data_IF_967210559809
#
_entry.id   IF_967210559809
#
_cell.length_a   1.000
_cell.length_b   1.000
_cell.length_c   1.000
_cell.angle_alpha   90.00
_cell.angle_beta   90.00
_cell.angle_gamma   90.00
#
_symmetry.space_group_name_H-M   'P 1'
#
loop_
_entity.id
_entity.type
_entity.pdbx_description
1 polymer ?
#
# COMPACT_ATOMS: atom_id res chain seq x y z
N UNK A 1 -16.02 -48.24 -11.47
CA UNK A 1 -15.93 -49.53 -11.80
C UNK A 1 -14.69 -50.35 -10.97
N UNK A 2 -15.25 -51.44 -9.90
CA UNK A 2 -14.74 -52.60 -9.51
C UNK A 2 -12.83 -52.41 -9.21
N UNK A 3 -12.96 -52.44 -7.97
CA UNK A 3 -13.43 -53.26 -6.86
C UNK A 3 -12.12 -54.49 -6.72
N UNK A 4 -11.56 -54.28 -5.29
CA UNK A 4 -11.31 -55.58 -4.67
C UNK A 4 -9.96 -55.86 -4.64
N UNK A 5 -9.45 -56.30 -3.28
CA UNK A 5 -9.73 -56.66 -2.27
C UNK A 5 -8.51 -57.21 -0.95
N UNK A 6 -9.45 -57.02 0.01
CA UNK A 6 -9.13 -57.56 1.23
C UNK A 6 -7.54 -58.82 1.57
N UNK A 7 -6.88 -58.86 2.27
CA UNK A 7 -6.08 -60.36 3.21
C UNK A 7 -5.83 -59.49 4.36
N UNK A 8 -7.15 -59.43 5.41
CA UNK A 8 -6.54 -60.23 6.41
C UNK A 8 -5.60 -61.04 6.87
N UNK A 9 -5.07 -61.35 7.38
CA UNK A 9 -3.93 -62.57 8.03
C UNK A 9 -3.67 -62.43 9.99
N UNK A 10 -4.53 -62.81 10.53
CA UNK A 10 -4.64 -62.80 11.94
C UNK A 10 -3.47 -63.72 12.66
N UNK A 11 -2.38 -63.50 13.48
CA UNK A 11 -1.39 -64.27 14.00
C UNK A 11 -1.68 -63.93 15.79
N UNK A 12 -1.92 -65.40 16.54
CA UNK A 12 -2.20 -64.89 17.38
C UNK A 12 -1.42 -64.85 18.71
N UNK A 13 -1.66 -64.64 19.97
CA UNK A 13 -0.16 -64.24 20.67
C UNK A 13 -0.05 -65.13 21.68
N UNK A 14 1.43 -65.13 21.15
CA UNK A 14 2.53 -66.04 21.76
C UNK A 14 2.74 -65.48 23.51
N UNK A 15 2.39 -66.05 24.12
CA UNK A 15 2.60 -65.87 26.05
C UNK A 15 3.77 -66.28 26.27
N UNK A 16 4.74 -65.40 26.02
CA UNK A 16 6.36 -65.97 27.24
C UNK A 16 6.28 -65.66 28.23
N UNK A 17 5.93 -66.62 29.19
CA UNK A 17 6.36 -66.59 30.77
C UNK A 17 8.13 -66.07 31.11
N UNK A 18 7.71 -64.87 31.70
CA UNK A 18 8.92 -64.28 32.01
C UNK A 18 9.11 -64.57 33.79
N UNK A 19 10.15 -65.34 34.20
CA UNK A 19 10.40 -65.68 35.03
C UNK A 19 11.10 -64.54 35.73
N UNK A 20 10.47 -64.42 36.98
CA UNK A 20 11.68 -63.16 37.74
C UNK A 20 12.53 -63.97 38.80
N UNK A 21 14.00 -63.13 38.72
CA UNK A 21 14.97 -63.84 39.61
C UNK A 21 14.33 -63.04 40.90
N UNK A 22 14.95 -64.46 42.11
CA UNK A 22 14.63 -63.61 43.26
C UNK A 22 15.53 -63.01 44.00
N UNK A 23 14.92 -61.84 45.00
CA UNK A 23 16.54 -61.13 45.54
C UNK A 23 17.27 -62.10 46.19
N UNK A 24 18.57 -61.48 45.98
CA UNK A 24 19.78 -61.66 47.01
C UNK A 24 19.39 -61.71 48.34
N UNK A 25 19.27 -62.62 49.31
CA UNK A 25 19.78 -62.70 51.06
C UNK A 25 20.77 -62.10 51.48
N UNK A 26 20.29 -61.17 52.32
CA UNK A 26 21.11 -60.30 53.02
C UNK A 26 21.81 -61.03 53.87
N UNK A 27 23.44 -60.61 53.97
CA UNK A 27 24.32 -61.35 55.12
C UNK A 27 24.50 -60.71 56.41
N UNK A 28 24.15 -62.06 57.24
CA UNK A 28 24.23 -62.16 58.68
C UNK A 28 25.11 -61.16 59.04
N UNK A 29 24.92 -60.25 60.32
CA UNK A 29 25.93 -59.33 60.87
C UNK A 29 26.77 -59.77 61.75
N UNK A 30 28.09 -59.82 61.60
CA UNK A 30 29.63 -60.33 62.40
C UNK A 30 30.60 -59.57 61.76
N UNK A 31 30.86 -58.89 63.27
CA UNK A 31 32.16 -58.55 63.18
C UNK A 31 32.72 -56.72 62.71
N UNK A 32 31.83 -55.98 63.53
CA UNK A 32 32.54 -54.74 63.48
C UNK A 32 33.70 -54.48 64.59
N UNK A 33 34.57 -54.51 64.23
CA UNK A 33 35.79 -54.26 64.41
C UNK A 33 36.00 -52.98 64.38
N UNK A 34 36.07 -51.86 65.13
CA UNK A 34 36.61 -50.28 65.51
C UNK A 34 37.75 -50.28 65.00
N UNK A 35 37.76 -49.48 63.48
CA UNK A 35 38.53 -48.96 62.97
C UNK A 35 38.89 -47.60 63.87
N UNK A 36 39.77 -46.92 64.24
CA UNK A 36 39.99 -45.75 65.08
C UNK A 36 39.91 -44.50 64.01
N UNK A 37 38.98 -43.63 64.49
CA UNK A 37 38.80 -42.71 63.15
C UNK A 37 39.94 -41.89 63.15
N UNK A 38 40.30 -41.47 61.74
CA UNK A 38 41.43 -40.94 61.22
C UNK A 38 41.19 -39.66 62.04
N UNK A 39 40.51 -38.64 62.12
CA UNK A 39 40.49 -37.73 62.78
C UNK A 39 40.49 -37.68 64.30
N UNK A 40 40.36 -39.04 65.27
CA UNK A 40 40.69 -38.63 66.51
C UNK A 40 42.58 -38.90 66.59
N UNK A 41 43.10 -39.57 65.83
CA UNK A 41 44.97 -39.92 65.52
C UNK A 41 45.29 -38.83 65.30
N UNK A 42 44.57 -37.86 64.07
CA UNK A 42 45.01 -36.03 63.60
C UNK A 42 44.95 -35.27 64.64
N UNK A 43 43.90 -35.30 65.44
CA UNK A 43 43.68 -34.53 66.63
C UNK A 43 44.75 -34.72 67.66
N UNK A 44 45.20 -36.13 68.00
CA UNK A 44 46.56 -35.85 68.87
C UNK A 44 47.60 -35.60 68.39
N UNK A 45 48.12 -35.26 67.50
CA UNK A 45 49.16 -35.13 67.15
C UNK A 45 49.35 -33.94 66.14
N UNK A 46 48.06 -33.35 66.49
CA UNK A 46 48.14 -31.66 66.56
C UNK A 46 48.29 -30.96 67.69
N UNK A 47 47.84 -31.47 68.53
CA UNK A 47 47.90 -30.99 70.27
C UNK A 47 49.46 -30.66 70.91
N UNK A 48 50.12 -31.96 70.48
CA UNK A 48 51.84 -31.60 70.64
C UNK A 48 52.66 -30.78 70.19
N UNK A 49 52.47 -30.35 68.95
CA UNK A 49 53.31 -29.80 68.16
C UNK A 49 53.28 -28.37 68.33
N UNK A 50 54.48 -28.33 68.74
CA UNK A 50 54.56 -26.28 69.38
C UNK A 50 53.99 -25.25 68.50
N UNK A 51 53.81 -24.11 69.28
CA UNK A 51 53.29 -23.23 68.53
C UNK A 51 53.17 -22.61 67.07
N UNK A 52 54.60 -22.14 67.20
CA UNK A 52 54.69 -21.53 65.55
C UNK A 52 54.83 -22.61 64.91
N UNK A 53 54.45 -24.01 64.67
CA UNK A 53 54.25 -25.21 63.52
C UNK A 53 52.50 -25.06 63.21
N UNK A 54 51.59 -24.98 64.49
CA UNK A 54 50.27 -25.08 64.44
C UNK A 54 50.03 -23.85 63.47
N UNK A 55 50.44 -22.14 63.88
CA UNK A 55 50.09 -21.43 63.81
C UNK A 55 50.59 -21.55 61.56
N UNK A 56 51.84 -22.03 61.36
CA UNK A 56 52.12 -22.24 60.10
C UNK A 56 51.09 -23.27 59.13
N UNK A 57 50.69 -24.70 59.82
CA UNK A 57 49.54 -25.48 59.19
C UNK A 57 47.96 -24.57 59.11
N UNK A 58 48.28 -23.81 60.28
CA UNK A 58 47.07 -22.78 59.95
C UNK A 58 46.58 -21.41 59.11
N UNK A 59 47.88 -21.36 58.42
CA UNK A 59 48.25 -19.75 57.93
C UNK A 59 47.91 -21.09 56.37
N UNK A 60 48.95 -21.68 56.03
CA UNK A 60 48.81 -22.70 54.53
C UNK A 60 47.38 -22.99 54.52
N UNK A 61 46.57 -23.82 55.83
CA UNK A 61 45.19 -24.10 55.45
C UNK A 61 44.57 -23.06 55.35
N UNK A 62 45.01 -21.90 55.53
CA UNK A 62 44.06 -20.42 55.04
C UNK A 62 44.46 -20.28 53.28
N UNK A 63 45.58 -20.38 53.14
CA UNK A 63 46.32 -19.83 51.66
C UNK A 63 45.57 -21.01 50.66
N UNK A 64 45.08 -22.62 51.40
CA UNK A 64 44.75 -23.25 50.55
C UNK A 64 43.12 -23.07 50.21
N UNK A 65 42.38 -22.52 51.14
CA UNK A 65 41.27 -22.44 51.30
C UNK A 65 41.28 -21.14 50.45
N UNK A 66 41.77 -20.31 50.81
CA UNK A 66 41.78 -18.89 49.87
C UNK A 66 42.22 -19.30 48.20
N UNK A 67 42.89 -20.09 47.91
CA UNK A 67 43.81 -20.27 46.53
C UNK A 67 42.48 -20.95 45.93
N UNK A 68 41.79 -22.46 46.91
CA UNK A 68 40.64 -23.33 46.25
C UNK A 68 39.80 -22.07 46.07
N UNK A 69 39.07 -21.29 46.95
CA UNK A 69 38.25 -20.10 46.76
C UNK A 69 38.16 -19.05 45.76
N UNK A 70 39.01 -18.93 45.66
CA UNK A 70 39.66 -17.88 43.93
C UNK A 70 39.87 -19.02 42.65
N UNK A 71 39.92 -20.03 42.65
CA UNK A 71 39.87 -21.15 41.78
C UNK A 71 38.36 -21.63 41.12
N UNK A 72 37.56 -21.77 42.88
CA UNK A 72 36.36 -22.18 42.42
C UNK A 72 35.37 -21.20 41.67
N UNK A 73 35.89 -19.99 41.70
CA UNK A 73 34.75 -18.46 40.98
C UNK A 73 35.48 -18.36 39.46
N UNK A 74 35.86 -19.29 39.00
CA UNK A 74 36.59 -19.25 37.11
C UNK A 74 35.91 -20.43 36.95
N UNK A 75 35.63 -20.03 35.29
CA UNK A 75 35.04 -20.85 34.29
C UNK A 75 35.62 -20.96 33.28
N UNK A 76 36.46 -21.77 32.81
CA UNK A 76 37.91 -21.90 31.36
C UNK A 76 37.14 -22.77 30.06
N UNK A 77 37.73 -21.96 29.06
CA UNK A 77 37.39 -22.45 28.16
C UNK A 77 38.31 -22.81 26.78
N UNK A 78 39.14 -23.67 26.01
CA UNK A 78 39.65 -23.71 24.99
C UNK A 78 39.47 -24.13 23.86
N UNK A 79 38.09 -24.00 23.45
CA UNK A 79 37.27 -24.29 22.67
C UNK A 79 36.63 -22.32 22.26
N UNK A 80 37.53 -21.53 22.36
CA UNK A 80 36.94 -19.98 22.06
C UNK A 80 37.70 -19.94 20.66
N UNK A 81 37.46 -18.93 20.10
CA UNK A 81 37.80 -18.16 18.62
C UNK A 81 37.01 -16.99 18.28
N UNK A 82 38.00 -16.01 17.72
CA UNK A 82 37.36 -14.34 17.47
C UNK A 82 36.38 -14.43 16.38
N UNK A 83 35.17 -14.19 16.34
CA UNK A 83 34.47 -13.89 15.48
C UNK A 83 34.19 -12.56 15.19
N UNK A 84 33.49 -12.40 14.02
CA UNK A 84 32.64 -10.71 13.06
C UNK A 84 31.72 -11.30 12.70
N UNK A 85 30.46 -9.90 12.17
CA UNK A 85 29.91 -10.25 11.50
C UNK A 85 30.13 -9.83 10.01
N UNK A 86 30.75 -10.80 9.64
CA UNK A 86 30.80 -10.86 8.15
C UNK A 86 29.56 -10.40 7.11
N UNK A 87 30.18 -9.48 5.99
CA UNK A 87 28.79 -9.07 5.40
C UNK A 87 29.58 -9.27 3.82
N UNK A 88 29.17 -9.98 3.45
CA UNK A 88 28.97 -10.44 1.51
C UNK A 88 28.42 -9.24 0.96
N UNK A 89 29.43 -9.23 0.12
CA UNK A 89 28.53 -7.92 -0.88
C UNK A 89 28.84 -8.47 -2.42
N UNK A 90 27.05 -8.72 -2.80
CA UNK A 90 27.18 -9.32 -4.29
C UNK A 90 26.18 -8.07 -5.39
N UNK A 91 26.75 -8.69 -6.27
CA UNK A 91 26.08 -7.19 -7.39
C UNK A 91 24.23 -7.68 -7.17
N UNK A 92 23.71 -6.71 -7.35
CA UNK A 92 22.30 -6.45 -7.67
C UNK A 92 21.88 -6.51 -9.03
N UNK A 93 22.63 -6.43 -10.08
CA UNK A 93 22.63 -5.67 -11.61
C UNK A 93 23.84 -6.50 -12.27
N UNK A 94 23.44 -7.19 -13.58
CA UNK A 94 24.34 -7.57 -13.97
C UNK A 94 24.85 -6.45 -15.25
N UNK A 95 26.36 -6.78 -15.74
CA UNK A 95 27.09 -6.20 -16.20
C UNK A 95 28.79 -6.44 -16.05
N UNK A 96 29.42 -6.26 -16.97
CA UNK A 96 30.85 -5.69 -16.88
C UNK A 96 31.21 -4.69 -16.06
N UNK A 97 32.70 -5.56 -14.84
CA UNK A 97 33.39 -4.47 -14.49
C UNK A 97 33.93 -3.33 -14.99
N UNK A 98 33.67 -2.21 -15.22
CA UNK A 98 34.60 -1.30 -15.41
C UNK A 98 35.43 -0.44 -14.69
N UNK A 99 35.94 -0.53 -13.41
CA UNK A 99 36.57 0.11 -12.60
C UNK A 99 36.79 -0.96 -11.02
N UNK A 100 37.38 -0.99 -10.70
CA UNK A 100 37.75 -2.00 -9.60
C UNK A 100 38.91 -1.01 -8.65
N UNK A 101 38.17 -0.55 -7.52
CA UNK A 101 39.54 0.33 -7.08
C UNK A 101 39.95 -0.22 -5.44
N UNK A 102 39.52 -1.23 -5.08
CA UNK A 102 39.83 -2.53 -3.82
C UNK A 102 40.96 -3.24 -4.58
N UNK A 103 41.64 -3.96 -3.52
CA UNK A 103 42.74 -5.13 -3.30
C UNK A 103 42.42 -5.64 -2.41
N UNK A 104 42.65 -7.45 -2.04
CA UNK A 104 42.35 -8.30 -1.06
C UNK A 104 43.61 -7.07 0.00
N UNK A 105 42.31 -7.43 1.31
CA UNK A 105 43.14 -6.65 2.60
C UNK A 105 42.94 -5.36 2.39
N UNK A 106 42.66 -4.43 1.67
CA UNK A 106 42.25 -3.21 1.86
C UNK A 106 40.98 -2.80 2.83
N UNK A 107 41.86 -1.87 3.75
CA UNK A 107 40.54 -1.39 4.74
C UNK A 107 39.50 -0.26 3.52
N UNK A 108 38.30 -0.59 3.92
CA UNK A 108 37.19 0.17 3.25
C UNK A 108 36.53 0.83 4.54
N UNK A 109 36.19 2.66 4.08
CA UNK A 109 34.87 2.80 4.89
C UNK A 109 33.42 2.78 4.44
N UNK A 110 32.58 2.79 5.34
CA UNK A 110 30.70 3.02 4.59
C UNK A 110 31.07 4.17 3.82
N UNK A 111 30.40 3.37 2.66
CA UNK A 111 29.84 4.70 1.60
C UNK A 111 30.92 4.49 0.53
N UNK A 112 32.50 4.16 0.98
CA UNK A 112 33.24 4.42 -0.18
C UNK A 112 32.91 3.61 -1.63
N UNK A 113 33.32 3.88 -2.65
CA UNK A 113 32.94 3.68 -3.87
C UNK A 113 33.74 2.75 -4.33
N UNK A 114 33.73 1.13 -4.36
CA UNK A 114 34.53 0.11 -3.89
C UNK A 114 34.83 -0.55 -5.68
N UNK A 115 33.84 -0.16 -6.36
CA UNK A 115 33.52 -0.95 -7.63
C UNK A 115 32.50 -0.63 -8.85
N UNK A 116 32.76 -0.50 -9.58
CA UNK A 116 31.67 0.31 -10.22
C UNK A 116 31.53 -0.65 -11.87
N UNK A 117 29.96 -1.01 -11.96
CA UNK A 117 29.45 -1.62 -13.46
C UNK A 117 29.62 -0.97 -14.99
N UNK A 118 29.34 -1.07 -15.42
CA UNK A 118 29.35 -0.42 -16.94
C UNK A 118 27.88 0.18 -16.81
N UNK A 119 27.67 1.00 -16.45
CA UNK A 119 26.41 2.47 -16.47
C UNK A 119 26.20 2.27 -17.19
N UNK A 120 26.03 2.52 -18.41
CA UNK A 120 25.70 3.37 -20.02
C UNK A 120 24.27 2.69 -19.71
N UNK A 121 24.00 1.10 -20.25
CA UNK A 121 22.82 0.46 -20.35
C UNK A 121 21.79 1.04 -19.09
N UNK A 122 22.17 1.47 -18.36
CA UNK A 122 21.59 1.74 -17.11
C UNK A 122 20.87 3.06 -17.53
N UNK A 123 21.97 3.63 -17.74
CA UNK A 123 21.91 5.39 -18.36
C UNK A 123 21.01 5.79 -19.18
N UNK A 124 21.11 4.79 -20.32
CA UNK A 124 20.12 4.87 -21.30
C UNK A 124 18.47 4.38 -20.87
N UNK A 125 18.87 3.61 -19.93
CA UNK A 125 17.45 2.99 -19.62
C UNK A 125 16.67 4.06 -18.75
N UNK A 126 17.53 4.88 -17.72
CA UNK A 126 16.89 5.98 -16.89
C UNK A 126 16.41 7.04 -18.37
N UNK A 127 17.51 7.62 -19.22
CA UNK A 127 16.94 8.44 -20.04
C UNK A 127 15.80 8.74 -21.09
N UNK A 128 15.43 7.07 -21.11
CA UNK A 128 14.42 6.67 -21.94
C UNK A 128 13.07 6.39 -20.86
N UNK A 129 13.01 6.52 -19.49
CA UNK A 129 11.79 6.37 -18.38
C UNK A 129 11.81 7.65 -18.55
N UNK A 130 12.75 8.83 -18.42
CA UNK A 130 12.45 10.35 -17.98
C UNK A 130 11.72 10.98 -19.54
N UNK A 131 11.99 10.30 -20.75
CA UNK A 131 11.60 10.56 -21.95
C UNK A 131 9.83 10.44 -21.57
N UNK A 132 9.90 9.04 -21.73
CA UNK A 132 8.48 8.68 -21.40
C UNK A 132 7.38 9.23 -20.60
N UNK A 133 8.10 9.63 -19.15
CA UNK A 133 7.61 10.30 -18.27
C UNK A 133 6.78 12.07 -18.36
N UNK A 134 8.55 12.48 -19.51
CA UNK A 134 7.71 13.88 -19.91
C UNK A 134 7.03 13.87 -21.24
N UNK A 135 6.71 12.53 -22.13
CA UNK A 135 5.29 12.41 -22.94
C UNK A 135 4.18 12.28 -22.00
N UNK A 136 3.72 11.42 -21.23
CA UNK A 136 2.65 11.35 -20.00
C UNK A 136 1.87 12.45 -19.71
N UNK A 137 3.09 13.79 -19.06
CA UNK A 137 2.98 14.36 -18.33
C UNK A 137 2.45 15.95 -19.56
N UNK A 138 2.87 15.72 -20.80
CA UNK A 138 2.15 16.63 -21.61
C UNK A 138 0.99 16.25 -22.60
N UNK A 139 0.56 14.61 -22.52
CA UNK A 139 -0.50 14.10 -22.73
C UNK A 139 -1.47 14.48 -21.55
N UNK A 140 -1.33 14.38 -20.15
CA UNK A 140 -2.11 14.82 -18.94
C UNK A 140 -2.46 16.49 -18.86
N UNK A 141 -1.53 17.40 -19.73
CA UNK A 141 -1.66 18.85 -19.87
C UNK A 141 -2.91 19.01 -20.72
N UNK A 142 -2.24 18.26 -22.22
CA UNK A 142 -3.26 17.83 -22.85
C UNK A 142 -5.16 17.68 -22.61
N UNK A 143 -5.06 16.74 -21.63
CA UNK A 143 -6.05 16.46 -21.06
C UNK A 143 -6.70 17.19 -19.99
N UNK A 144 -6.05 17.63 -19.46
CA UNK A 144 -6.35 19.16 -18.55
C UNK A 144 -7.09 20.11 -19.53
N UNK A 145 -6.34 20.57 -20.29
CA UNK A 145 -6.93 22.12 -21.14
C UNK A 145 -8.35 21.62 -21.58
N UNK A 146 -8.17 20.72 -22.30
CA UNK A 146 -9.64 20.09 -22.74
C UNK A 146 -10.67 19.95 -22.05
N UNK A 147 -10.58 19.77 -20.61
CA UNK A 147 -11.46 20.04 -19.30
C UNK A 147 -12.05 21.20 -19.77
N UNK A 148 -11.54 22.34 -19.74
CA UNK A 148 -11.28 23.48 -19.44
C UNK A 148 -12.10 24.35 -21.08
N UNK A 149 -11.75 23.87 -21.68
CA UNK A 149 -12.19 23.96 -23.51
C UNK A 149 -13.58 23.52 -23.06
N UNK A 150 -14.09 22.21 -22.39
CA UNK A 150 -15.28 21.13 -23.02
C UNK A 150 -16.18 22.12 -22.17
N UNK A 151 -15.73 22.55 -20.96
CA UNK A 151 -16.39 23.22 -20.12
C UNK A 151 -17.06 24.39 -20.41
N UNK A 152 -16.22 25.23 -20.74
CA UNK A 152 -16.70 26.54 -21.51
C UNK A 152 -17.60 26.27 -22.56
N UNK A 153 -17.18 25.22 -23.61
CA UNK A 153 -18.33 25.29 -24.62
C UNK A 153 -19.66 24.95 -23.98
N UNK A 154 -19.43 23.70 -23.48
CA UNK A 154 -21.00 23.17 -22.75
C UNK A 154 -21.89 24.11 -22.05
N UNK A 155 -20.87 25.33 -21.22
CA UNK A 155 -21.79 25.98 -20.38
C UNK A 155 -22.44 26.92 -21.36
N UNK A 156 -21.87 27.81 -22.45
CA UNK A 156 -22.19 28.42 -23.19
C UNK A 156 -23.05 27.94 -24.19
N UNK A 157 -23.34 26.90 -23.98
CA UNK A 157 -24.37 26.03 -25.18
C UNK A 157 -25.50 26.19 -24.76
N UNK A 158 -25.28 25.63 -23.19
CA UNK A 158 -26.34 25.35 -22.28
C UNK A 158 -26.90 27.03 -21.92
N UNK A 159 -25.97 28.01 -21.64
CA UNK A 159 -26.52 29.47 -21.50
C UNK A 159 -27.36 30.08 -22.62
N UNK A 160 -26.97 30.08 -24.06
CA UNK A 160 -27.78 30.16 -25.15
C UNK A 160 -29.07 29.23 -25.24
N UNK A 161 -29.01 27.99 -25.07
CA UNK A 161 -30.07 27.20 -25.16
C UNK A 161 -31.37 27.65 -24.01
N UNK A 162 -30.82 28.11 -22.45
CA UNK A 162 -31.67 28.84 -21.89
C UNK A 162 -32.23 30.36 -22.03
N UNK A 163 -31.16 31.21 -22.94
CA UNK A 163 -31.50 32.54 -22.99
C UNK A 163 -33.26 31.91 -24.32
N UNK A 164 -32.68 31.34 -24.80
CA UNK A 164 -33.31 30.82 -26.30
C UNK A 164 -34.89 30.32 -26.20
N UNK A 165 -35.34 29.75 -24.94
CA UNK A 165 -36.18 28.98 -24.26
C UNK A 165 -36.87 30.37 -23.44
N UNK A 166 -36.39 31.09 -23.37
CA UNK A 166 -37.05 32.47 -22.06
C UNK A 166 -37.71 33.18 -23.15
N UNK A 167 -36.83 33.63 -24.21
CA UNK A 167 -37.45 34.07 -25.42
C UNK A 167 -38.22 33.30 -26.34
N UNK A 168 -38.79 32.35 -26.59
CA UNK A 168 -39.88 31.71 -27.23
C UNK A 168 -41.08 30.97 -25.82
N UNK A 169 -40.47 30.79 -24.79
CA UNK A 169 -41.62 31.05 -23.87
C UNK A 169 -42.24 32.30 -23.39
N UNK A 170 -41.34 34.17 -23.94
CA UNK A 170 -42.20 35.01 -23.75
C UNK A 170 -43.22 35.26 -24.91
N UNK A 171 -42.34 35.12 -26.29
CA UNK A 171 -43.35 34.84 -27.75
C UNK A 171 -44.66 34.27 -27.47
N UNK A 172 -44.47 33.35 -26.59
CA UNK A 172 -45.69 32.20 -26.23
C UNK A 172 -46.83 32.86 -25.52
N UNK A 173 -46.18 33.44 -24.15
CA UNK A 173 -46.90 34.28 -23.61
C UNK A 173 -47.99 35.04 -24.28
N UNK A 174 -47.03 35.90 -25.15
CA UNK A 174 -47.31 37.48 -25.60
C UNK A 174 -48.37 36.76 -26.81
N UNK A 175 -48.23 35.83 -27.34
CA UNK A 175 -49.12 35.21 -28.59
C UNK A 175 -50.33 34.72 -27.87
N UNK A 176 -50.37 34.32 -26.77
CA UNK A 176 -51.68 33.62 -26.02
C UNK A 176 -52.85 34.96 -25.74
N UNK A 177 -52.29 35.74 -24.79
CA UNK A 177 -53.03 37.15 -24.71
C UNK A 177 -53.25 37.62 -25.81
N UNK A 178 -52.89 37.59 -27.08
CA UNK A 178 -53.37 38.18 -28.22
C UNK A 178 -54.64 37.22 -28.88
N UNK A 179 -54.27 35.69 -28.67
CA UNK A 179 -55.28 35.05 -28.76
C UNK A 179 -56.36 35.20 -27.75
N UNK A 180 -56.38 35.36 -26.73
CA UNK A 180 -57.64 35.32 -25.30
C UNK A 180 -58.33 36.64 -26.19
N UNK A 181 -57.37 37.64 -26.31
CA UNK A 181 -58.07 39.54 -26.46
C UNK A 181 -58.95 39.28 -27.30
N UNK A 182 -58.60 38.43 -28.67
CA UNK A 182 -58.90 38.45 -29.83
C UNK A 182 -60.29 37.78 -29.80
N UNK A 183 -60.38 36.15 -29.30
CA UNK A 183 -61.29 35.49 -28.96
C UNK A 183 -62.69 36.77 -28.02
N UNK A 184 -62.13 36.74 -26.95
CA UNK A 184 -63.05 37.13 -26.07
C UNK A 184 -63.36 38.80 -26.50
N UNK A 185 -63.15 39.48 -26.42
CA UNK A 185 -63.31 41.06 -26.84
C UNK A 185 -63.66 41.75 -28.31
N UNK A 186 -62.88 40.78 -29.56
CA UNK A 186 -63.47 41.24 -30.53
C UNK A 186 -64.21 40.45 -31.23
N UNK A 187 -64.31 39.50 -31.25
CA UNK A 187 -65.44 38.26 -31.49
C UNK A 187 -66.93 38.59 -30.46
N UNK A 188 -66.89 38.89 -29.84
CA UNK A 188 -68.09 39.27 -28.70
C UNK A 188 -68.54 40.15 -29.11
N UNK A 189 -67.60 41.19 -29.06
CA UNK A 189 -68.24 42.85 -29.65
C UNK A 189 -68.58 42.71 -31.14
N UNK A 190 -68.14 41.86 -32.11
CA UNK A 190 -68.45 41.63 -33.48
C UNK A 190 -69.90 40.70 -33.73
N UNK A 191 -70.19 39.95 -32.44
CA UNK A 191 -71.89 38.92 -32.29
C UNK A 191 -72.57 39.90 -31.85
N UNK A 192 -72.04 40.72 -31.22
CA UNK A 192 -73.29 41.81 -30.14
C UNK A 192 -73.91 42.69 -31.31
N UNK A 193 -73.11 43.22 -32.01
CA UNK A 193 -73.38 43.27 -33.08
C UNK A 193 -74.14 43.15 -34.08
N UNK A 194 -73.75 42.24 -34.58
CA UNK A 194 -74.91 41.39 -35.78
C UNK A 194 -76.23 40.95 -34.82
N UNK A 195 -76.52 40.60 -33.53
CA UNK A 195 -77.60 40.30 -32.86
C UNK A 195 -78.71 41.88 -32.93
N UNK A 196 -77.73 43.06 -32.81
CA UNK A 196 -78.27 44.28 -32.96
C UNK A 196 -78.59 44.53 -34.20
N UNK A 197 -78.36 44.43 -35.08
CA UNK A 197 -78.43 44.78 -36.17
C UNK A 197 -79.30 43.89 -36.67
N UNK A 198 -79.46 42.92 -36.58
CA UNK A 198 -80.14 41.54 -36.58
C UNK A 198 -81.84 41.73 -36.16
N UNK A 199 -81.78 42.39 -34.99
CA UNK A 199 -82.98 42.96 -34.33
C UNK A 199 -83.45 43.64 -34.81
N UNK A 200 -82.83 45.19 -35.59
CA UNK A 200 -83.24 45.86 -36.42
C UNK A 200 -83.98 45.58 -37.61
N UNK A 201 -83.11 44.54 -38.51
CA UNK A 201 -83.87 44.15 -39.43
C UNK A 201 -84.79 43.58 -39.40
N UNK A 202 -85.11 42.59 -38.29
CA UNK A 202 -86.69 42.08 -38.33
C UNK A 202 -87.41 42.69 -37.73
N UNK A 203 -87.49 43.66 -36.82
CA UNK A 203 -88.21 45.04 -37.11
C UNK A 203 -88.26 46.01 -38.72
N UNK A 204 -87.86 46.12 -39.07
CA UNK A 204 -87.87 46.72 -40.68
C UNK A 204 -88.48 45.79 -41.45
N UNK A 205 -88.37 44.79 -41.44
CA UNK A 205 -88.80 43.78 -42.33
C UNK A 205 -89.96 43.32 -41.57
N UNK A 206 -90.40 42.88 -40.77
CA UNK A 206 -91.73 43.16 -40.12
C UNK A 206 -92.90 44.67 -40.70
N UNK A 207 -92.18 45.71 -40.39
CA UNK A 207 -92.88 46.62 -40.88
C UNK A 207 -92.91 46.77 -41.98
N UNK A 208 -92.14 46.37 -43.09
CA UNK A 208 -92.56 46.23 -44.48
C UNK A 208 -93.42 44.93 -44.82
N UNK A 209 -93.41 43.87 -44.51
CA UNK A 209 -94.60 42.87 -44.30
C UNK A 209 -96.06 43.56 -43.91
N UNK A 210 -95.87 44.20 -43.13
CA UNK A 210 -97.43 45.18 -42.81
C UNK A 210 -98.00 45.90 -43.52
N UNK A 211 -96.92 46.93 -43.98
CA UNK A 211 -97.33 48.15 -45.11
C UNK A 211 -97.97 47.40 -46.44
N UNK A 212 -97.34 46.07 -46.85
CA UNK A 212 -97.52 45.88 -47.96
C UNK A 212 -98.68 45.20 -48.31
N UNK A 213 -100.07 44.95 -47.42
CA UNK A 213 -101.24 44.79 -47.93
C UNK A 213 -101.89 46.38 -47.99
N UNK A 214 -101.28 47.16 -46.98
CA UNK A 214 -101.97 48.42 -46.50
C UNK A 214 -101.82 49.42 -47.89
N UNK A 215 -100.62 49.38 -48.57
CA UNK A 215 -100.25 49.77 -49.67
C UNK A 215 -101.55 49.43 -51.26
N UNK A 216 -101.41 48.17 -50.68
CA UNK A 216 -102.77 47.58 -51.83
C UNK A 216 -104.40 47.91 -51.99
N UNK A 217 -104.29 48.24 -50.64
CA UNK A 217 -105.69 48.62 -50.18
C UNK A 217 -106.25 49.70 -50.01
N UNK A 218 -105.06 51.25 -50.65
CA UNK A 218 -104.94 52.33 -50.67
C UNK A 218 -105.06 52.77 -48.99
N UNK A 219 -104.77 52.50 -48.05
CA UNK A 219 -104.51 52.53 -46.70
C UNK A 219 -103.58 53.64 -46.48
N UNK A 220 -102.45 53.43 -47.03
CA UNK A 220 -101.61 54.40 -47.06
C UNK A 220 -100.63 54.75 -48.36
N UNK A 221 -99.90 55.66 -48.62
CA UNK A 221 -99.45 56.02 -49.78
C UNK A 221 -98.16 55.71 -50.53
N UNK A 222 -98.01 55.39 -51.69
CA UNK A 222 -96.73 54.92 -52.14
C UNK A 222 -95.67 55.16 -51.26
N UNK A 223 -95.39 56.23 -51.08
CA UNK A 223 -94.07 57.02 -50.56
C UNK A 223 -93.74 56.39 -49.47
N UNK A 224 -95.05 56.21 -48.45
CA UNK A 224 -94.54 55.49 -47.29
C UNK A 224 -94.21 54.15 -47.77
N UNK A 225 -95.14 53.73 -48.25
CA UNK A 225 -94.32 52.12 -48.15
C UNK A 225 -92.88 52.12 -48.83
N UNK A 226 -92.33 52.81 -50.01
CA UNK A 226 -91.15 53.26 -50.16
C UNK A 226 -89.90 53.68 -49.52
N UNK A 227 -90.37 54.49 -48.63
CA UNK A 227 -89.42 54.82 -47.53
C UNK A 227 -89.67 53.41 -46.51
N UNK A 228 -90.33 52.69 -46.18
CA UNK A 228 -90.27 51.32 -45.12
C UNK A 228 -89.71 50.70 -45.91
N UNK A 229 -89.63 50.11 -47.50
CA UNK A 229 -89.16 49.27 -48.60
C UNK A 229 -87.54 49.63 -48.50
N UNK A 230 -87.29 50.68 -48.65
CA UNK A 230 -85.90 51.70 -48.56
C UNK A 230 -85.67 51.61 -47.20
N UNK A 231 -85.74 51.48 -46.10
CA UNK A 231 -85.43 51.34 -44.86
C UNK A 231 -85.25 50.08 -44.08
N UNK A 232 -86.15 48.99 -45.01
CA UNK A 232 -85.99 47.52 -45.04
C UNK A 232 -84.54 47.24 -45.37
N UNK A 233 -84.54 47.47 -46.81
CA UNK A 233 -82.87 46.78 -47.50
C UNK A 233 -81.50 47.77 -46.75
N UNK A 234 -81.85 49.13 -46.37
CA UNK A 234 -80.81 49.60 -45.60
C UNK A 234 -80.36 48.35 -44.11
N UNK A 235 -81.49 48.23 -43.67
CA UNK A 235 -81.53 47.26 -42.41
C UNK A 235 -81.10 46.05 -42.73
N UNK A 236 -81.19 45.32 -43.88
CA UNK A 236 -80.45 43.99 -44.70
C UNK A 236 -79.55 44.29 -44.63
N UNK A 237 -78.60 45.30 -45.60
CA UNK A 237 -77.28 46.07 -45.78
C UNK A 237 -76.66 46.16 -44.90
N UNK A 238 -77.07 46.80 -43.84
CA UNK A 238 -76.28 46.85 -42.74
C UNK A 238 -76.15 45.48 -41.58
N UNK A 239 -77.27 44.33 -41.47
CA UNK A 239 -76.95 43.00 -41.31
C UNK A 239 -75.67 42.72 -41.99
N UNK A 240 -76.21 42.65 -43.53
CA UNK A 240 -74.93 41.70 -43.77
C UNK A 240 -73.60 42.25 -44.23
N UNK A 241 -73.45 43.38 -43.81
CA UNK A 241 -72.54 43.89 -43.36
C UNK A 241 -71.82 43.53 -41.55
N UNK A 242 -72.56 43.70 -40.94
CA UNK A 242 -72.25 42.75 -39.84
C UNK A 242 -71.92 41.67 -39.67
N UNK A 243 -72.79 40.81 -40.35
CA UNK A 243 -72.54 39.06 -40.91
C UNK A 243 -70.73 39.39 -41.65
N UNK A 244 -70.83 40.17 -42.23
CA UNK A 244 -69.42 40.79 -42.88
C UNK A 244 -67.92 40.56 -41.74
N UNK A 245 -68.08 41.47 -40.85
CA UNK A 245 -67.56 41.57 -40.01
C UNK A 245 -67.08 40.99 -38.97
N UNK A 246 -68.57 39.80 -38.59
CA UNK A 246 -68.25 39.03 -37.63
C UNK A 246 -67.08 37.68 -38.45
N UNK A 247 -67.25 37.36 -39.33
CA UNK A 247 -66.99 36.64 -40.57
C UNK A 247 -65.41 37.07 -40.53
N UNK A 248 -64.94 37.91 -40.80
CA UNK A 248 -63.69 38.77 -40.16
C UNK A 248 -62.75 38.91 -38.70
N UNK A 249 -63.56 39.09 -37.64
CA UNK A 249 -63.45 38.35 -36.59
C UNK A 249 -62.96 36.93 -36.38
N UNK A 250 -63.54 36.31 -36.69
CA UNK A 250 -63.63 34.64 -36.59
C UNK A 250 -62.24 34.89 -37.58
N UNK A 251 -62.05 34.87 -38.35
CA UNK A 251 -60.96 34.58 -38.89
C UNK A 251 -59.83 34.66 -38.39
N UNK A 252 -60.71 36.22 -37.48
CA UNK A 252 -58.81 36.69 -36.67
C UNK A 252 -58.89 35.73 -36.10
N UNK A 253 -59.41 35.61 -34.96
CA UNK A 253 -59.17 34.10 -34.02
C UNK A 253 -58.28 33.02 -34.26
N UNK A 254 -58.97 32.77 -35.84
CA UNK A 254 -58.18 31.22 -36.43
C UNK A 254 -56.61 31.65 -36.49
N UNK A 255 -56.22 32.55 -37.58
CA UNK A 255 -54.69 33.33 -37.29
C UNK A 255 -54.11 33.71 -35.94
N UNK A 256 -54.89 34.21 -35.40
CA UNK A 256 -54.18 34.49 -33.58
C UNK A 256 -54.19 32.75 -32.81
N UNK A 257 -55.30 31.86 -33.40
CA UNK A 257 -54.38 30.72 -32.61
C UNK A 257 -53.48 29.99 -34.05
N UNK A 258 -53.48 29.56 -34.97
CA UNK A 258 -52.46 29.03 -35.87
C UNK A 258 -50.97 29.95 -35.26
N UNK A 259 -51.34 31.05 -35.06
CA UNK A 259 -49.73 31.86 -34.15
C UNK A 259 -49.42 31.44 -33.29
N UNK A 260 -50.46 31.55 -31.90
CA UNK A 260 -50.36 30.79 -30.73
C UNK A 260 -49.43 29.31 -30.97
N UNK A 261 -50.11 28.45 -31.93
CA UNK A 261 -49.42 27.28 -31.99
C UNK A 261 -48.29 27.10 -32.55
N UNK A 262 -48.00 27.89 -33.63
CA UNK A 262 -46.95 27.93 -33.83
C UNK A 262 -45.30 28.62 -32.84
N UNK A 263 -46.01 29.62 -32.19
CA UNK A 263 -44.92 29.88 -31.06
C UNK A 263 -44.83 28.90 -29.90
N UNK A 264 -45.85 28.04 -29.54
CA UNK A 264 -45.87 26.75 -28.43
C UNK A 264 -44.65 25.69 -29.27
N UNK A 265 -44.77 25.78 -30.68
CA UNK A 265 -44.04 24.55 -31.27
C UNK A 265 -42.61 24.92 -31.12
N UNK A 266 -42.11 26.21 -30.94
CA UNK A 266 -40.89 26.78 -31.08
C UNK A 266 -40.26 27.15 -29.64
N UNK A 267 -41.45 27.23 -28.68
CA UNK A 267 -40.99 26.73 -26.95
C UNK A 267 -40.71 25.54 -26.82
N UNK A 268 -40.96 24.26 -27.39
CA UNK A 268 -41.74 23.00 -27.15
C UNK A 268 -39.99 22.66 -27.75
N UNK A 269 -39.65 23.18 -28.90
CA UNK A 269 -38.59 23.24 -30.01
C UNK A 269 -36.82 23.80 -28.91
N UNK A 270 -37.56 24.65 -28.24
CA UNK A 270 -36.00 25.50 -27.75
C UNK A 270 -36.06 24.67 -26.52
N UNK A 271 -36.73 24.02 -25.99
CA UNK A 271 -37.06 23.13 -24.78
C UNK A 271 -35.93 21.63 -24.88
N UNK A 272 -36.26 21.31 -25.42
CA UNK A 272 -35.84 20.17 -26.46
C UNK A 272 -34.47 20.58 -26.98
N UNK A 273 -33.76 21.47 -27.25
CA UNK A 273 -32.55 22.11 -27.48
C UNK A 273 -31.63 21.89 -25.89
N UNK A 274 -32.45 22.95 -25.19
CA UNK A 274 -32.08 22.67 -23.48
C UNK A 274 -31.93 21.73 -22.84
N UNK A 275 -32.62 20.33 -23.26
CA UNK A 275 -32.40 18.84 -22.71
C UNK A 275 -30.76 18.64 -23.21
N UNK A 276 -31.25 18.63 -24.46
CA UNK A 276 -29.56 18.18 -25.55
C UNK A 276 -28.39 19.00 -25.13
N UNK A 277 -28.19 20.00 -24.65
CA UNK A 277 -27.40 20.76 -24.25
C UNK A 277 -27.36 20.56 -23.24
N UNK A 278 -27.91 20.44 -22.01
CA UNK A 278 -27.59 19.59 -20.68
C UNK A 278 -27.36 18.13 -20.70
N UNK A 279 -28.01 17.47 -21.43
CA UNK A 279 -26.97 16.41 -21.51
C UNK A 279 -25.57 16.45 -22.42
N UNK A 280 -25.03 17.40 -23.29
CA UNK A 280 -23.60 17.79 -23.23
C UNK A 280 -23.14 17.45 -22.21
N UNK A 281 -23.67 18.28 -21.09
CA UNK A 281 -22.70 18.53 -20.03
C UNK A 281 -21.82 17.04 -19.62
N UNK A 282 -22.48 16.19 -19.59
CA UNK A 282 -21.73 15.02 -19.75
C UNK A 282 -20.50 14.55 -19.60
N UNK A 283 -20.45 15.68 -20.94
CA UNK A 283 -19.27 15.24 -21.23
C UNK A 283 -17.94 15.61 -20.81
N UNK A 284 -17.88 16.95 -19.51
CA UNK A 284 -17.59 17.23 -18.42
C UNK A 284 -16.45 16.49 -18.13
N UNK A 285 -17.53 15.79 -16.94
CA UNK A 285 -17.07 14.00 -16.02
C UNK A 285 -16.35 13.38 -17.14
N UNK A 286 -16.72 12.98 -18.22
CA UNK A 286 -15.89 12.08 -18.92
C UNK A 286 -14.66 12.54 -19.42
N UNK A 287 -14.15 13.89 -19.65
CA UNK A 287 -12.84 14.38 -20.01
C UNK A 287 -12.10 14.49 -18.29
N UNK A 288 -12.56 14.76 -17.56
CA UNK A 288 -11.98 14.68 -15.87
C UNK A 288 -11.35 13.19 -15.57
N UNK A 289 -12.75 12.71 -16.60
CA UNK A 289 -12.20 10.67 -15.96
C UNK A 289 -10.92 10.96 -17.12
N UNK A 290 -10.93 10.69 -17.82
CA UNK A 290 -9.69 11.02 -18.80
C UNK A 290 -8.21 12.18 -18.24
N UNK A 291 -8.45 12.82 -17.76
CA UNK A 291 -7.66 13.26 -17.08
C UNK A 291 -7.15 12.43 -15.74
N UNK A 292 -7.67 12.21 -14.95
CA UNK A 292 -7.57 11.08 -13.73
C UNK A 292 -6.70 9.98 -14.23
N UNK A 293 -7.15 9.60 -15.41
CA UNK A 293 -6.56 8.68 -15.99
C UNK A 293 -5.52 8.40 -16.35
N UNK A 294 -4.80 10.04 -17.06
CA UNK A 294 -3.50 10.28 -17.32
C UNK A 294 -2.65 10.58 -16.38
N UNK A 295 -3.35 10.92 -15.09
CA UNK A 295 -2.84 11.27 -13.92
C UNK A 295 -2.08 10.09 -13.31
N UNK A 296 -2.77 8.80 -13.11
CA UNK A 296 -2.14 7.60 -12.66
C UNK A 296 -1.41 6.78 -13.71
N UNK A 297 -1.26 7.46 -14.96
CA UNK A 297 -0.31 7.28 -15.92
C UNK A 297 1.05 7.99 -15.44
N UNK A 298 1.12 8.64 -15.08
CA UNK A 298 2.47 9.81 -14.39
C UNK A 298 3.00 8.91 -13.38
N UNK A 299 1.87 8.72 -12.13
CA UNK A 299 2.41 7.86 -11.33
C UNK A 299 3.27 6.58 -11.88
N UNK A 300 2.10 6.19 -12.62
CA UNK A 300 3.33 4.62 -13.12
C UNK A 300 4.61 4.88 -13.64
N UNK A 301 4.70 6.12 -14.81
CA UNK A 301 5.69 6.28 -15.40
C UNK A 301 6.95 7.10 -14.54
N UNK A 302 6.53 7.08 -13.70
CA UNK A 302 7.60 7.98 -12.53
C UNK A 302 7.94 6.72 -11.47
N UNK A 303 6.82 5.56 -11.11
CA UNK A 303 7.09 4.71 -10.36
C UNK A 303 8.74 3.75 -11.42
N UNK A 304 8.31 3.39 -12.78
CA UNK A 304 9.31 3.09 -13.66
C UNK A 304 10.89 4.09 -13.85
N UNK A 305 10.51 5.44 -13.77
CA UNK A 305 11.77 5.80 -13.90
C UNK A 305 12.69 5.66 -12.76
N UNK A 306 11.79 5.75 -11.20
CA UNK A 306 12.71 5.68 -9.85
C UNK A 306 13.40 3.99 -10.20
N UNK A 307 12.47 3.09 -10.88
CA UNK A 307 13.22 1.80 -10.60
C UNK A 307 14.16 2.07 -11.52
N UNK A 308 14.66 2.56 -13.06
CA UNK A 308 15.60 2.47 -13.66
C UNK A 308 16.85 3.20 -13.12
N UNK A 309 16.42 4.41 -12.29
CA UNK A 309 17.58 5.14 -11.25
C UNK A 309 18.05 4.31 -10.16
N UNK A 310 17.15 3.54 -9.23
CA UNK A 310 17.72 2.51 -8.42
C UNK A 310 18.65 1.10 -9.58
N UNK A 311 18.12 0.63 -10.47
CA UNK A 311 19.06 -0.11 -10.81
C UNK A 311 20.71 0.63 -11.80
N UNK A 312 20.64 1.66 -12.21
CA UNK A 312 21.88 2.56 -12.70
C UNK A 312 22.53 3.20 -11.01
N UNK A 313 22.22 3.58 -10.01
CA UNK A 313 22.68 3.27 -8.58
C UNK A 313 23.03 2.51 -8.11
N UNK A 314 22.79 0.74 -8.02
CA UNK A 314 23.23 -0.75 -8.12
C UNK A 314 24.32 -0.77 -9.16
N UNK A 315 24.61 -0.09 -9.90
CA UNK A 315 25.72 -0.03 -10.81
C UNK A 315 27.22 0.05 -9.94
N UNK A 316 27.01 1.36 -9.02
CA UNK A 316 28.20 1.76 -8.18
C UNK A 316 28.20 1.07 -7.31
N UNK A 317 28.75 -0.05 -7.32
CA UNK A 317 28.89 -0.57 -5.71
C UNK A 317 29.79 0.46 -4.30
N UNK A 318 29.27 0.45 -3.80
CA UNK A 318 29.92 1.02 -1.98
C UNK A 318 29.68 -0.36 -0.67
N UNK A 319 30.82 0.58 0.18
CA UNK A 319 30.99 -0.60 1.09
C UNK A 319 29.87 -0.03 1.96
N UNK A 320 29.21 -1.29 2.66
CA UNK A 320 27.69 -0.70 3.48
C UNK A 320 28.01 -1.10 5.23
N UNK A 321 29.09 -1.36 5.46
CA UNK A 321 30.00 -0.99 6.64
C UNK A 321 31.48 -0.36 6.00
N UNK A 322 32.17 0.00 7.57
CA UNK A 322 33.26 -0.20 7.46
C UNK A 322 34.06 -1.13 7.69
N UNK A 323 35.34 -1.84 7.31
CA UNK A 323 35.88 -3.10 7.29
C UNK A 323 36.97 -3.06 6.55
N UNK A 324 37.34 -4.52 6.60
CA UNK A 324 38.94 -4.96 5.68
C UNK A 324 38.38 -6.17 4.73
N UNK A 325 38.76 -5.44 3.64
CA UNK A 325 38.14 -6.48 2.11
C UNK A 325 39.02 -7.97 1.96
N UNK A 326 38.11 -8.55 1.72
CA UNK A 326 38.42 -9.85 1.75
C UNK A 326 37.61 -11.09 0.64
N UNK A 327 38.38 -11.60 0.40
CA UNK A 327 38.01 -12.69 -0.96
C UNK A 327 37.03 -11.80 -1.75
N UNK A 328 38.04 -11.12 -2.67
CA UNK A 328 38.31 -10.68 -3.59
C UNK A 328 37.78 -11.26 -4.88
N UNK A 329 36.50 -11.59 -5.31
CA UNK A 329 36.06 -12.73 -6.21
C UNK A 329 35.99 -11.96 -7.83
N UNK A 330 35.78 -11.16 -8.03
CA UNK A 330 35.86 -10.49 -9.01
C UNK A 330 37.25 -9.60 -9.93
N UNK A 331 37.22 -9.27 -11.09
CA UNK A 331 38.59 -9.03 -11.94
C UNK A 331 37.62 -7.55 -12.75
N UNK A 332 39.08 -6.37 -12.78
CA UNK A 332 38.13 -5.88 -13.86
C UNK A 332 38.63 -6.24 -14.97
N UNK A 333 36.97 -6.43 -16.44
CA UNK A 333 36.76 -6.63 -17.26
C UNK A 333 35.54 -7.81 -17.12
N UNK A 334 35.30 -8.64 -15.63
CA UNK A 334 34.48 -9.33 -15.70
C UNK A 334 33.54 -9.12 -16.08
N UNK A 335 32.30 -9.92 -16.32
CA UNK A 335 30.70 -9.91 -16.32
C UNK A 335 30.23 -10.76 -15.04
N UNK A 336 29.46 -9.85 -14.40
CA UNK A 336 28.32 -10.05 -13.17
C UNK A 336 27.35 -10.27 -13.54
N UNK A 337 26.67 -11.13 -12.27
CA UNK A 337 24.85 -11.05 -12.65
C UNK A 337 24.39 -10.83 -11.57
N UNK A 338 23.37 -10.55 -10.98
CA UNK A 338 22.93 -10.61 -9.87
C UNK A 338 22.97 -11.56 -9.03
N UNK A 339 23.22 -11.13 -7.90
CA UNK A 339 23.29 -12.61 -6.57
C UNK A 339 24.98 -13.23 -7.00
N UNK A 340 26.33 -12.45 -8.02
CA UNK A 340 27.37 -12.69 -7.76
C UNK A 340 28.47 -12.47 -6.35
N UNK A 341 28.74 -13.34 -5.93
CA UNK A 341 29.50 -12.84 -4.66
C UNK A 341 30.88 -11.58 -4.84
N UNK A 342 30.85 -10.40 -5.08
CA UNK A 342 32.05 -9.98 -5.58
C UNK A 342 33.39 -9.41 -4.37
N UNK A 343 32.79 -9.08 -2.84
CA UNK A 343 33.82 -9.26 -2.28
C UNK A 343 32.95 -9.75 -0.65
N UNK A 344 33.94 -10.21 -0.22
CA UNK A 344 33.62 -9.96 1.66
C UNK A 344 34.04 -8.71 2.53
N UNK A 345 33.17 -7.95 3.04
CA UNK A 345 33.56 -7.26 4.58
C UNK A 345 33.79 -8.10 5.68
N UNK A 346 34.90 -7.34 6.19
CA UNK A 346 34.96 -8.02 8.10
C UNK A 346 35.58 -6.72 8.65
N UNK A 347 34.50 -5.96 9.87
CA UNK A 347 34.64 -5.13 10.95
C UNK A 347 35.70 -5.61 11.25
N UNK A 348 37.21 -5.51 11.28
CA UNK A 348 37.26 -5.51 12.62
C UNK A 348 37.72 -4.63 13.82
N UNK A 349 36.82 -3.59 14.25
CA UNK A 349 36.39 -2.95 15.33
C UNK A 349 34.85 -3.62 16.00
N UNK A 350 34.32 -4.28 15.32
CA UNK A 350 33.94 -5.05 16.34
C UNK A 350 33.76 -6.72 16.02
N UNK A 351 34.68 -7.26 16.46
CA UNK A 351 34.62 -8.38 16.72
C UNK A 351 34.79 -8.50 18.01
N UNK A 352 34.24 -10.21 18.32
CA UNK A 352 33.80 -10.61 19.48
C UNK A 352 34.32 -12.43 19.72
N UNK A 353 34.13 -13.07 20.98
CA UNK A 353 34.50 -14.06 20.90
C UNK A 353 33.52 -15.22 21.22
N UNK A 354 33.37 -16.07 20.31
CA UNK A 354 32.22 -16.67 20.69
C UNK A 354 33.32 -18.21 21.25
N UNK A 355 32.78 -18.68 22.68
CA UNK A 355 33.37 -19.28 23.42
C UNK A 355 32.86 -20.28 23.45
N UNK A 356 32.94 -21.89 23.87
CA UNK A 356 32.11 -22.96 23.61
C UNK A 356 32.40 -23.82 25.22
N UNK A 357 31.54 -23.51 25.92
CA UNK A 357 31.79 -23.88 27.58
C UNK A 357 31.46 -25.29 27.82
N UNK A 358 31.43 -26.37 28.59
CA UNK A 358 30.68 -27.41 28.45
C UNK A 358 29.35 -27.05 29.50
N UNK A 359 28.31 -27.60 29.18
CA UNK A 359 27.06 -27.54 29.96
C UNK A 359 26.56 -27.52 31.51
N UNK A 360 28.09 -28.31 31.93
CA UNK A 360 28.00 -28.61 33.09
C UNK A 360 29.06 -27.39 33.95
N UNK A 361 29.84 -26.70 33.21
CA UNK A 361 30.02 -25.31 33.35
C UNK A 361 29.38 -23.86 33.61
N UNK A 362 28.18 -23.71 33.00
CA UNK A 362 27.46 -23.41 32.88
C UNK A 362 26.34 -22.66 33.92
N UNK A 363 26.34 -23.24 35.02
CA UNK A 363 25.67 -23.28 36.29
C UNK A 363 25.81 -21.58 36.68
N UNK A 364 26.82 -21.02 36.92
CA UNK A 364 27.15 -19.87 37.34
C UNK A 364 27.62 -18.52 36.22
N UNK A 365 27.44 -19.24 34.90
CA UNK A 365 27.62 -18.12 33.59
C UNK A 365 26.28 -17.25 33.73
N UNK A 366 26.66 -15.61 33.80
CA UNK A 366 25.70 -15.16 33.79
C UNK A 366 26.11 -13.92 32.84
N UNK A 367 24.94 -13.08 31.78
CA UNK A 367 25.72 -12.11 30.61
C UNK A 367 25.73 -10.99 31.89
N UNK A 368 26.89 -10.13 31.43
CA UNK A 368 27.57 -8.75 32.22
C UNK A 368 28.58 -9.37 32.96
N UNK A 369 28.91 -11.02 33.33
CA UNK A 369 30.45 -10.62 33.98
C UNK A 369 31.67 -10.92 33.43
N UNK A 370 32.38 -10.55 34.43
CA UNK A 370 33.90 -9.99 33.40
C UNK A 370 34.58 -11.02 33.03
N UNK A 371 34.99 -11.23 31.69
CA UNK A 371 35.62 -12.20 31.13
C UNK A 371 37.33 -12.04 30.42
N UNK A 372 37.99 -12.73 30.76
CA UNK A 372 39.81 -12.95 30.23
C UNK A 372 39.78 -14.20 29.05
N UNK A 373 40.13 -12.99 27.90
CA UNK A 373 40.55 -14.10 26.94
C UNK A 373 41.97 -13.80 26.40
N UNK A 374 42.83 -14.98 26.78
CA UNK A 374 43.97 -15.23 25.94
C UNK A 374 43.91 -15.59 24.58
N UNK A 375 44.70 -14.75 23.73
CA UNK A 375 44.57 -14.99 22.19
C UNK A 375 45.97 -15.64 21.72
N UNK A 376 46.01 -16.80 21.52
CA UNK A 376 47.18 -17.71 20.96
C UNK A 376 48.14 -16.95 19.90
N UNK A 377 47.35 -16.28 19.29
CA UNK A 377 48.59 -15.42 18.36
C UNK A 377 49.52 -14.76 18.62
N UNK A 378 48.77 -13.89 20.01
CA UNK A 378 49.67 -13.15 20.40
C UNK A 378 50.64 -13.03 21.71
N UNK A 379 50.20 -14.42 22.40
CA UNK A 379 50.13 -14.97 23.89
C UNK A 379 50.13 -13.45 24.85
N UNK A 380 48.60 -12.83 24.54
CA UNK A 380 48.37 -11.89 25.08
C UNK A 380 47.15 -11.71 25.79
N UNK A 381 46.62 -11.42 26.88
CA UNK A 381 44.85 -11.42 27.47
C UNK A 381 43.98 -9.99 27.14
N UNK A 382 43.45 -10.40 27.13
CA UNK A 382 42.21 -8.63 26.78
C UNK A 382 41.43 -9.48 27.73
N UNK A 383 40.74 -7.93 28.27
CA UNK A 383 39.53 -7.88 29.44
C UNK A 383 38.34 -7.98 28.21
N UNK A 384 37.04 -8.37 28.13
CA UNK A 384 36.05 -9.17 27.93
C UNK A 384 34.60 -8.90 28.87
N UNK A 385 33.79 -9.04 28.55
CA UNK A 385 32.41 -9.21 29.43
C UNK A 385 31.55 -10.27 28.36
N UNK A 386 31.21 -10.90 29.05
CA UNK A 386 29.90 -11.75 28.87
C UNK A 386 28.48 -10.55 27.81
N UNK A 387 28.33 -11.40 26.69
CA UNK A 387 27.27 -10.32 26.53
C UNK A 387 25.99 -11.09 26.34
N UNK A 388 25.99 -12.56 25.81
CA UNK A 388 25.01 -13.38 25.84
C UNK A 388 25.66 -14.68 25.83
N UNK A 389 24.29 -15.70 26.31
CA UNK A 389 24.86 -17.20 26.00
C UNK A 389 23.57 -17.72 25.02
N UNK A 390 24.08 -18.51 24.05
CA UNK A 390 23.32 -19.25 23.32
C UNK A 390 22.07 -19.98 23.67
N UNK A 391 21.30 -19.98 23.41
CA UNK A 391 19.86 -20.71 23.70
C UNK A 391 19.79 -21.73 23.04
N UNK A 392 20.59 -22.31 22.31
CA UNK A 392 20.86 -24.00 21.78
C UNK A 392 22.14 -24.24 22.03
N UNK A 393 22.32 -25.73 22.38
CA UNK A 393 23.77 -26.03 22.06
C UNK A 393 24.29 -26.56 20.89
N UNK A 394 25.54 -26.17 20.88
CA UNK A 394 26.21 -25.62 19.18
C UNK A 394 25.88 -27.14 18.63
N UNK A 395 26.04 -28.34 18.76
CA UNK A 395 25.43 -29.59 18.46
C UNK A 395 24.29 -29.21 17.53
N UNK A 396 23.36 -28.71 17.77
CA UNK A 396 22.06 -28.38 17.21
C UNK A 396 21.59 -27.53 16.56
N UNK A 397 22.79 -26.47 16.63
CA UNK A 397 22.74 -25.21 15.57
C UNK A 397 23.62 -25.74 14.18
N UNK A 398 24.23 -27.36 14.19
CA UNK A 398 24.95 -27.14 13.34
C UNK A 398 24.16 -27.52 11.93
N UNK A 399 25.25 -27.01 10.77
CA UNK A 399 24.04 -27.34 9.24
C UNK A 399 23.66 -29.26 9.38
N UNK A 400 24.94 -30.11 9.86
CA UNK A 400 24.68 -31.50 9.84
C UNK A 400 24.43 -32.08 11.35
N UNK A 401 24.02 -32.05 11.87
CA UNK A 401 23.96 -32.49 13.21
C UNK A 401 24.59 -33.68 13.08
N UNK A 402 25.37 -34.31 14.28
CA UNK A 402 26.03 -35.30 14.32
C UNK A 402 25.13 -36.55 14.89
N UNK A 403 24.41 -37.47 14.10
CA UNK A 403 23.44 -38.76 13.94
C UNK A 403 24.88 -39.77 14.30
N UNK A 404 24.32 -40.57 15.69
CA UNK A 404 24.75 -41.92 15.63
C UNK A 404 24.24 -42.53 15.15
N UNK A 405 24.82 -43.37 14.06
CA UNK A 405 24.62 -44.25 13.04
C UNK A 405 24.28 -45.82 13.64
N UNK A 406 24.18 -45.93 14.83
CA UNK A 406 23.75 -46.85 16.02
C UNK A 406 22.78 -47.00 16.30
N UNK A 407 21.63 -45.86 16.65
CA UNK A 407 20.50 -45.82 17.13
C UNK A 407 20.55 -45.83 18.73
N UNK A 408 21.16 -45.88 19.44
CA UNK A 408 21.57 -45.74 20.68
C UNK A 408 22.40 -44.43 21.37
N UNK A 409 21.12 -43.77 22.42
CA UNK A 409 21.54 -42.12 22.45
C UNK A 409 22.08 -42.63 23.92
N UNK A 410 23.82 -42.04 23.50
CA UNK A 410 24.92 -41.78 24.16
C UNK A 410 24.83 -40.29 24.95
N UNK A 411 24.70 -40.44 26.04
CA UNK A 411 24.82 -38.87 26.71
C UNK A 411 26.04 -38.09 26.56
N UNK A 412 26.35 -37.67 25.59
CA UNK A 412 27.86 -36.63 25.43
C UNK A 412 27.82 -34.80 25.93
N UNK A 413 28.47 -34.97 26.80
CA UNK A 413 28.49 -33.51 27.32
C UNK A 413 28.38 -32.39 26.42
N UNK A 414 27.05 -31.58 26.23
CA UNK A 414 26.80 -30.72 24.98
C UNK A 414 28.19 -29.30 25.61
N UNK A 415 28.07 -28.83 24.40
CA UNK A 415 29.10 -27.52 24.15
C UNK A 415 27.90 -26.41 24.26
N UNK A 416 27.64 -25.08 25.18
CA UNK A 416 26.81 -23.86 24.69
C UNK A 416 27.69 -22.85 24.43
N UNK A 417 27.56 -22.24 23.36
CA UNK A 417 28.49 -21.03 22.79
C UNK A 417 27.91 -20.00 23.53
N UNK A 418 28.78 -19.21 24.23
CA UNK A 418 28.75 -17.91 25.26
C UNK A 418 29.52 -17.00 24.73
N UNK A 419 28.90 -15.56 24.01
CA UNK A 419 29.41 -14.89 23.09
C UNK A 419 30.02 -13.59 24.43
N UNK A 420 31.31 -12.99 23.82
CA UNK A 420 32.12 -12.34 24.71
C UNK A 420 32.71 -11.16 24.22
N UNK A 421 31.91 -10.05 24.35
CA UNK A 421 32.69 -8.65 24.14
C UNK A 421 34.32 -8.15 24.51
N UNK A 422 35.04 -8.29 22.98
CA UNK A 422 36.26 -7.81 23.87
C UNK A 422 36.68 -6.70 23.44
N UNK A 423 37.55 -5.65 24.39
CA UNK A 423 38.09 -4.20 24.38
C UNK A 423 39.12 -4.92 23.57
N UNK A 424 39.14 -4.32 22.36
CA UNK A 424 40.55 -4.30 21.44
C UNK A 424 41.28 -3.27 22.14
N UNK A 425 42.67 -3.52 21.52
CA UNK A 425 43.69 -3.25 21.83
C UNK A 425 43.56 -1.80 20.74
N UNK A 426 44.20 -0.71 21.57
CA UNK A 426 44.41 0.14 20.60
C UNK A 426 45.94 0.39 19.81
N UNK A 427 46.50 -0.78 20.23
CA UNK A 427 47.54 -0.82 18.86
C UNK A 427 47.14 -1.71 18.31
N UNK A 428 47.93 -1.05 16.51
CA UNK A 428 47.80 -1.50 15.90
C UNK A 428 48.71 -3.42 15.15
N UNK A 429 49.48 -3.32 16.36
CA UNK A 429 50.08 -5.15 16.01
C UNK A 429 49.17 -6.36 16.67
N UNK A 430 48.03 -5.79 17.68
CA UNK A 430 47.11 -6.68 18.17
C UNK A 430 45.84 -6.61 17.63
N UNK A 431 45.49 -6.27 16.19
CA UNK A 431 44.48 -6.58 16.21
C UNK A 431 43.76 -7.76 15.68
N UNK A 432 42.67 -8.11 16.59
CA UNK A 432 41.79 -9.26 16.42
C UNK A 432 41.09 -9.45 15.15
N UNK A 433 41.48 -10.87 14.56
CA UNK A 433 40.78 -11.02 13.28
C UNK A 433 40.04 -12.61 13.33
N UNK A 434 38.76 -12.55 12.97
CA UNK A 434 38.10 -13.56 12.91
C UNK A 434 38.80 -14.99 12.22
N UNK A 435 38.59 -15.73 13.36
CA UNK A 435 38.97 -17.80 13.07
C UNK A 435 40.77 -17.49 13.90
N UNK A 436 41.22 -16.76 14.69
CA UNK A 436 41.79 -16.91 15.86
C UNK A 436 41.29 -17.32 16.74
N UNK A 437 42.31 -18.53 17.35
CA UNK A 437 42.00 -19.06 18.42
C UNK A 437 42.04 -18.58 19.54
N UNK A 438 41.26 -18.80 20.93
CA UNK A 438 41.42 -18.26 21.83
C UNK A 438 41.12 -19.05 22.81
N UNK A 439 41.49 -18.94 24.63
CA UNK A 439 41.38 -19.08 25.17
C UNK A 439 40.51 -18.57 26.04
N UNK A 440 39.31 -18.50 26.76
CA UNK A 440 38.66 -17.65 27.49
C UNK A 440 37.86 -18.18 28.98
N UNK A 441 38.77 -17.40 30.06
CA UNK A 441 37.96 -17.63 31.33
C UNK A 441 37.10 -16.60 31.81
N UNK A 442 36.06 -16.75 32.52
CA UNK A 442 34.90 -16.25 32.81
C UNK A 442 34.79 -16.04 34.38
N UNK A 443 35.13 -15.32 35.21
CA UNK A 443 34.82 -14.60 36.53
C UNK A 443 33.65 -14.84 37.08
N UNK A 444 32.86 -15.89 37.76
CA UNK A 444 31.84 -16.38 38.00
C UNK A 444 31.25 -15.39 39.21
N UNK A 445 31.95 -14.40 39.65
CA UNK A 445 31.74 -13.78 41.16
C UNK A 445 32.29 -12.31 40.78
#
# INVERSE_FOLDING_TARGET
MRNSGSTEETVAPMKSVIQTPSPPTAPSPAVAEAMPSFLAVAGKLIRELPRPVKLGIVALLVVLIVTSYIWMGSVSTDDAQVDAHITAVASQVSGYVVSLKIDDNLDAKEGDVLLQIDPRTYQAEVDEAKASLDLVRAEANSAELQIGLTRATTTHSTGSAVAQLDSDASDYALSQAQLERTATASLLQARAEVAAKGATNDRAQADLERYKPLVKTGDVSQYQYDAVDTGARVAESNLAAAEQELAAAQQNVEIARVTTNSAKAREVRSQSLLLESKAREQQVPITEAAYKSAQAAIERTKAALEQSQLNLGYTTIKAPISGRVTQLSVHLGQYVVPGSLLFTLVPLDQVYITANYKETQMDHVRPGQRAKVHVDTYGRDFEGVVDSIAGAAGSRQALLPPQNATGNFIKVVQRIPVKILVRQSSDPRFVLRPGMNAEATIYTR
#
